data_IF_144780436043
#
_entry.id   IF_144780436043
#
_cell.length_a   1.000
_cell.length_b   1.000
_cell.length_c   1.000
_cell.angle_alpha   90.00
_cell.angle_beta   90.00
_cell.angle_gamma   90.00
#
_symmetry.space_group_name_H-M   'P 1'
#
loop_
_entity.id
_entity.type
_entity.pdbx_description
1 polymer ?
#
# COMPACT_ATOMS: atom_id res chain seq x y z
N UNK A 1 -33.74 17.76 0.64
CA UNK A 1 -31.89 16.58 -0.21
C UNK A 1 -31.17 17.75 -0.34
N UNK A 2 -30.44 17.73 0.12
CA UNK A 2 -29.18 18.65 0.45
C UNK A 2 -28.38 18.46 -0.98
N UNK A 3 -27.77 19.52 -1.59
CA UNK A 3 -27.38 19.35 -3.10
C UNK A 3 -25.42 19.14 -2.59
N UNK A 4 -25.14 17.68 -3.59
CA UNK A 4 -23.86 17.62 -3.64
C UNK A 4 -22.95 18.33 -3.29
N UNK A 5 -21.94 18.14 -2.90
CA UNK A 5 -20.79 19.73 -2.58
C UNK A 5 -19.87 19.39 -3.62
N UNK A 6 -20.63 20.86 -4.17
CA UNK A 6 -19.56 21.36 -5.71
C UNK A 6 -18.55 22.22 -4.93
N UNK A 7 -17.37 21.56 -5.15
CA UNK A 7 -15.64 22.47 -5.07
C UNK A 7 -15.84 23.58 -6.11
N UNK A 8 -15.86 24.65 -5.46
CA UNK A 8 -15.84 26.07 -5.99
C UNK A 8 -14.19 25.90 -6.93
N UNK A 9 -14.18 26.82 -7.89
CA UNK A 9 -12.56 26.64 -9.30
C UNK A 9 -11.74 27.88 -8.59
N UNK A 10 -10.84 28.30 -9.28
CA UNK A 10 -9.61 29.31 -8.44
C UNK A 10 -10.80 30.67 -8.92
N UNK A 11 -11.05 30.86 -10.25
CA UNK A 11 -11.62 31.53 -11.20
C UNK A 11 -13.10 32.18 -10.19
N UNK A 12 -13.77 31.40 -9.97
CA UNK A 12 -15.04 31.76 -9.14
C UNK A 12 -14.65 32.46 -7.43
N UNK A 13 -13.42 31.56 -6.58
CA UNK A 13 -13.26 32.36 -5.69
C UNK A 13 -12.18 33.71 -5.74
N UNK A 14 -11.55 33.71 -7.22
CA UNK A 14 -10.69 35.33 -7.48
C UNK A 14 -12.13 36.25 -7.51
N UNK A 15 -13.25 36.10 -8.39
CA UNK A 15 -14.27 36.92 -8.80
C UNK A 15 -15.15 37.08 -7.33
N UNK A 16 -15.51 35.96 -6.37
CA UNK A 16 -15.92 36.45 -5.32
C UNK A 16 -15.24 37.40 -4.52
N UNK A 17 -14.03 37.14 -3.79
CA UNK A 17 -13.16 38.09 -3.59
C UNK A 17 -13.21 39.03 -3.72
N UNK A 18 -13.28 39.31 -5.54
CA UNK A 18 -12.68 40.81 -5.80
C UNK A 18 -14.44 41.72 -5.29
N UNK A 19 -15.87 41.04 -5.78
CA UNK A 19 -16.85 41.38 -5.88
C UNK A 19 -17.57 41.46 -4.33
N UNK A 20 -16.76 40.82 -3.18
CA UNK A 20 -16.78 41.71 -1.90
C UNK A 20 -16.15 42.54 -1.47
N UNK A 21 -14.71 42.54 -1.68
CA UNK A 21 -14.28 43.86 -1.93
C UNK A 21 -14.63 45.21 -2.53
N UNK A 22 -15.67 45.02 -3.85
CA UNK A 22 -15.84 46.17 -4.28
C UNK A 22 -17.78 46.71 -3.58
N UNK A 23 -18.19 46.07 -3.12
CA UNK A 23 -19.91 45.56 -2.14
C UNK A 23 -19.25 46.34 -1.08
N UNK A 24 -18.31 45.95 -0.42
CA UNK A 24 -17.55 46.53 1.29
C UNK A 24 -16.87 48.06 1.04
N UNK A 25 -16.83 48.63 -0.52
CA UNK A 25 -16.35 49.75 -0.59
C UNK A 25 -15.11 49.96 -0.07
N UNK A 26 -13.94 49.24 -0.10
CA UNK A 26 -12.79 49.01 -0.21
C UNK A 26 -12.37 49.87 -1.13
N UNK A 27 -11.20 50.28 -0.14
CA UNK A 27 -10.13 51.42 -1.04
C UNK A 27 -9.33 50.78 -2.10
N UNK A 28 -9.65 49.37 -2.20
CA UNK A 28 -8.30 48.58 -3.14
C UNK A 28 -8.85 48.96 -4.45
N UNK A 29 -8.35 49.44 -5.40
CA UNK A 29 -9.07 50.27 -6.78
C UNK A 29 -7.99 48.98 -8.28
N UNK A 30 -6.88 48.62 -7.91
CA UNK A 30 -6.14 47.49 -9.07
C UNK A 30 -5.86 46.36 -8.71
N UNK A 31 -7.03 46.17 -9.55
CA UNK A 31 -7.27 44.19 -9.45
C UNK A 31 -6.56 43.51 -10.75
N UNK A 32 -6.14 44.47 -11.40
CA UNK A 32 -5.63 43.64 -12.65
C UNK A 32 -4.50 42.92 -12.77
N UNK A 33 -4.31 41.80 -13.74
CA UNK A 33 -3.26 41.27 -13.53
C UNK A 33 -1.56 41.63 -13.68
N UNK A 34 -0.67 41.23 -12.13
CA UNK A 34 0.38 41.99 -12.00
C UNK A 34 0.12 42.91 -11.27
N UNK A 35 -0.79 43.55 -10.38
CA UNK A 35 -1.23 44.09 -9.37
C UNK A 35 -0.74 43.06 -8.24
N UNK A 36 -0.02 43.88 -6.89
CA UNK A 36 0.12 43.44 -6.10
C UNK A 36 -1.36 42.77 -5.07
N UNK A 37 -1.90 43.31 -5.52
CA UNK A 37 -3.28 43.11 -4.77
C UNK A 37 -3.89 41.81 -5.52
N UNK A 38 -4.37 42.09 -6.82
CA UNK A 38 -4.41 40.78 -7.42
C UNK A 38 -4.19 39.83 -6.89
N UNK A 39 -2.17 39.82 -7.27
CA UNK A 39 -1.00 38.15 -6.67
C UNK A 39 -1.65 37.81 -5.36
N UNK A 40 -1.83 38.96 -4.43
CA UNK A 40 -2.81 38.04 -3.12
C UNK A 40 -3.64 37.41 -2.98
N UNK A 41 -4.69 38.21 -3.72
CA UNK A 41 -6.07 37.48 -3.98
C UNK A 41 -5.66 36.18 -4.99
N UNK A 42 -4.90 36.16 -5.98
CA UNK A 42 -4.68 34.62 -6.28
C UNK A 42 -4.27 33.59 -5.99
N UNK A 43 -3.37 33.76 -4.71
CA UNK A 43 -2.61 33.28 -4.21
C UNK A 43 -3.73 32.89 -3.03
N UNK A 44 -4.66 33.33 -2.52
CA UNK A 44 -5.80 33.18 -1.20
C UNK A 44 -7.08 32.29 -2.11
N UNK A 45 -7.47 32.14 -3.22
CA UNK A 45 -7.81 31.69 -4.11
C UNK A 45 -7.25 30.50 -4.51
N UNK A 46 -6.32 30.29 -4.25
CA UNK A 46 -5.41 28.95 -5.25
C UNK A 46 -5.50 28.25 -3.96
N UNK A 47 -5.38 28.61 -2.67
CA UNK A 47 -5.56 27.83 -1.00
C UNK A 47 -6.67 27.34 -1.24
N UNK A 48 -7.61 28.04 -1.27
CA UNK A 48 -9.58 27.89 -1.21
C UNK A 48 -10.05 26.67 -2.17
N UNK A 49 -9.29 26.97 -3.24
CA UNK A 49 -9.33 26.04 -4.50
C UNK A 49 -9.26 24.61 -4.17
N UNK A 50 -7.65 24.71 -3.67
CA UNK A 50 -7.00 23.08 -3.73
C UNK A 50 -7.85 22.52 -2.49
N UNK A 51 -8.10 23.91 -1.10
CA UNK A 51 -9.00 22.78 -0.24
C UNK A 51 -10.12 22.50 -0.29
N UNK A 52 -10.97 22.53 -1.36
CA UNK A 52 -11.99 22.19 -1.82
C UNK A 52 -11.94 21.19 -1.91
N UNK A 53 -11.08 20.98 -3.71
CA UNK A 53 -10.43 19.89 -3.77
C UNK A 53 -10.68 18.32 -3.10
N UNK A 54 -9.66 18.67 -1.85
CA UNK A 54 -9.23 18.05 -1.37
C UNK A 54 -10.37 17.56 -0.30
N UNK A 55 -11.34 18.21 0.03
CA UNK A 55 -12.80 18.32 0.75
C UNK A 55 -13.36 17.25 0.10
N UNK A 56 -13.36 17.78 -1.18
CA UNK A 56 -14.26 16.59 -2.49
C UNK A 56 -13.96 15.22 -2.17
N UNK A 57 -12.75 15.51 -2.41
CA UNK A 57 -11.68 13.88 -2.23
C UNK A 57 -12.13 13.24 -1.29
N UNK A 58 -11.92 13.78 -0.09
CA UNK A 58 -11.79 13.18 1.72
C UNK A 58 -13.77 12.86 1.86
N UNK A 59 -14.39 13.91 1.23
CA UNK A 59 -15.90 12.74 1.06
C UNK A 59 -16.12 11.67 0.07
N UNK A 60 -15.69 11.62 -1.05
CA UNK A 60 -16.24 10.36 -2.28
C UNK A 60 -14.64 9.48 -1.19
N UNK A 61 -13.78 9.20 -0.30
CA UNK A 61 -13.08 8.97 -0.07
C UNK A 61 -13.84 7.69 1.10
N UNK A 62 -14.31 8.88 2.31
CA UNK A 62 -14.58 8.41 2.97
C UNK A 62 -16.24 7.71 2.82
N UNK A 63 -16.96 8.09 2.39
CA UNK A 63 -18.51 7.65 1.46
C UNK A 63 -18.00 6.00 1.61
N UNK A 64 -17.52 5.81 0.51
CA UNK A 64 -16.32 4.56 0.54
C UNK A 64 -16.20 3.66 1.29
N UNK A 65 -15.43 3.71 2.26
CA UNK A 65 -14.54 3.81 2.83
C UNK A 65 -15.45 3.31 4.41
N UNK A 66 -16.18 4.37 4.23
CA UNK A 66 -17.18 4.04 5.51
C UNK A 66 -18.53 2.95 4.97
N UNK A 67 -18.91 2.68 3.62
CA UNK A 67 -19.70 1.45 2.89
C UNK A 67 -19.17 0.33 3.24
N UNK A 68 -18.05 0.20 3.26
CA UNK A 68 -16.90 -0.45 3.15
C UNK A 68 -16.90 -1.01 4.44
N UNK A 69 -16.66 -0.48 5.36
CA UNK A 69 -16.77 -0.44 6.78
C UNK A 69 -18.03 -0.92 7.94
N UNK A 70 -19.25 -0.72 7.24
CA UNK A 70 -19.94 -1.00 8.00
C UNK A 70 -20.67 -2.43 7.57
N UNK A 71 -20.31 -2.59 6.41
CA UNK A 71 -20.63 -3.89 5.89
C UNK A 71 -19.29 -5.05 6.12
N UNK A 72 -18.64 -4.63 6.58
CA UNK A 72 -17.87 -5.33 7.27
C UNK A 72 -16.35 -6.04 5.88
N UNK A 73 -16.46 -5.20 4.91
CA UNK A 73 -15.86 -5.55 3.58
C UNK A 73 -14.44 -4.76 3.65
N UNK A 74 -13.77 -5.41 4.90
CA UNK A 74 -11.97 -5.06 4.59
C UNK A 74 -11.00 -5.44 3.35
N UNK A 75 -10.29 -4.81 3.28
CA UNK A 75 -9.26 -5.25 1.94
C UNK A 75 -8.74 -6.74 2.26
N UNK A 76 -8.36 -7.30 1.64
CA UNK A 76 -7.52 -8.33 1.23
C UNK A 76 -6.34 -8.21 2.18
N UNK A 77 -5.60 -8.81 3.12
CA UNK A 77 -4.76 -8.21 3.54
C UNK A 77 -3.35 -9.00 2.38
N UNK A 78 -2.02 -8.01 2.65
CA UNK A 78 -1.07 -9.11 1.73
C UNK A 78 0.09 -9.47 2.32
N UNK A 79 0.73 -10.37 1.71
CA UNK A 79 1.48 -11.18 2.38
C UNK A 79 3.01 -10.85 2.46
N UNK A 80 3.47 -11.54 3.63
CA UNK A 80 4.88 -10.96 3.41
C UNK A 80 6.27 -12.22 3.00
N UNK A 81 6.90 -11.54 2.40
CA UNK A 81 8.00 -12.09 1.48
C UNK A 81 8.80 -13.22 2.50
N UNK A 82 8.69 -14.16 2.48
CA UNK A 82 9.44 -15.22 3.47
C UNK A 82 10.71 -15.58 2.46
N UNK A 83 12.54 -16.07 2.65
CA UNK A 83 13.37 -16.98 1.95
C UNK A 83 13.92 -17.03 2.87
N UNK A 84 15.46 -18.06 2.56
CA UNK A 84 16.10 -18.45 3.35
C UNK A 84 17.52 -17.93 3.30
N UNK A 85 18.36 -17.36 4.19
CA UNK A 85 20.00 -16.55 4.18
C UNK A 85 20.96 -17.39 5.03
N UNK A 86 21.82 -17.15 3.90
CA UNK A 86 23.24 -18.42 3.91
C UNK A 86 23.93 -17.52 5.25
N UNK A 87 24.47 -17.46 6.27
CA UNK A 87 25.54 -16.93 7.27
C UNK A 87 26.83 -18.15 6.77
N UNK A 88 28.06 -17.64 5.99
CA UNK A 88 29.17 -18.16 5.89
C UNK A 88 29.72 -17.75 7.32
N UNK A 89 30.58 -17.98 7.59
CA UNK A 89 31.73 -18.08 9.11
C UNK A 89 32.63 -19.08 8.58
N UNK A 90 34.16 -18.62 9.23
CA UNK A 90 35.10 -19.08 9.42
C UNK A 90 36.14 -19.20 9.86
N UNK A 91 36.77 -19.69 10.54
CA UNK A 91 38.22 -19.69 11.58
C UNK A 91 37.72 -19.39 12.97
N UNK A 92 36.64 -19.74 13.53
CA UNK A 92 36.27 -19.61 14.79
C UNK A 92 36.77 -20.83 15.71
N UNK A 93 37.13 -20.48 16.57
CA UNK A 93 37.56 -21.56 18.17
C UNK A 93 36.54 -21.95 18.77
N UNK A 94 35.91 -21.04 18.71
CA UNK A 94 34.66 -20.80 19.66
C UNK A 94 32.70 -20.89 18.95
N UNK A 95 31.77 -21.10 19.81
CA UNK A 95 30.88 -21.21 19.24
C UNK A 95 30.70 -20.08 18.83
N UNK A 96 29.80 -19.82 17.30
CA UNK A 96 29.80 -18.23 17.65
C UNK A 96 27.96 -17.71 17.25
N UNK A 97 27.01 -17.15 18.12
CA UNK A 97 25.68 -16.70 18.26
C UNK A 97 25.47 -15.52 17.36
N UNK A 98 24.51 -15.53 16.63
CA UNK A 98 23.99 -14.44 15.86
C UNK A 98 22.39 -14.43 16.25
N UNK A 99 22.34 -12.98 16.97
CA UNK A 99 20.94 -13.02 17.95
C UNK A 99 19.48 -12.59 16.73
N UNK A 100 18.69 -12.20 17.00
CA UNK A 100 17.78 -12.18 15.82
C UNK A 100 18.23 -10.65 15.61
N UNK A 101 18.21 -10.27 14.21
CA UNK A 101 18.68 -9.42 13.83
C UNK A 101 17.94 -8.53 12.11
N UNK A 102 17.85 -7.45 11.72
CA UNK A 102 16.82 -7.20 10.50
C UNK A 102 18.42 -6.70 9.79
N UNK A 103 18.00 -7.03 8.18
CA UNK A 103 18.42 -6.67 7.20
C UNK A 103 17.92 -5.88 6.60
N UNK A 104 18.66 -4.79 5.76
CA UNK A 104 18.09 -4.07 5.43
C UNK A 104 18.98 -4.39 3.70
N UNK A 105 17.68 -3.94 2.71
CA UNK A 105 18.45 -3.70 0.99
C UNK A 105 17.64 -3.04 0.44
N UNK A 106 18.55 -1.96 0.68
CA UNK A 106 18.40 -0.32 0.15
C UNK A 106 16.42 -0.03 0.49
N UNK A 107 16.37 -0.22 1.38
CA UNK A 107 14.89 0.46 1.80
C UNK A 107 13.87 -0.57 2.49
N UNK A 108 14.40 -1.93 1.90
CA UNK A 108 13.47 -2.80 1.83
C UNK A 108 14.20 -3.97 3.80
N UNK A 109 13.50 -3.95 4.06
CA UNK A 109 13.95 -4.49 5.95
C UNK A 109 12.93 -5.81 6.08
N UNK A 110 14.18 -6.93 6.12
CA UNK A 110 13.45 -8.02 6.67
C UNK A 110 14.44 -8.55 7.62
N UNK A 111 13.54 -9.53 8.50
CA UNK A 111 13.68 -9.62 10.07
C UNK A 111 13.72 -10.97 10.16
N UNK A 112 15.21 -11.65 10.74
CA UNK A 112 15.16 -12.83 10.88
C UNK A 112 14.48 -13.29 12.17
N UNK A 113 13.92 -14.64 11.64
CA UNK A 113 12.68 -15.66 12.40
C UNK A 113 13.49 -16.02 13.78
N UNK A 114 14.49 -16.42 14.04
CA UNK A 114 15.14 -17.14 15.29
C UNK A 114 16.64 -16.74 15.06
N UNK A 115 17.35 -16.85 16.38
CA UNK A 115 18.60 -16.59 16.50
C UNK A 115 19.63 -17.85 15.76
N UNK A 116 20.44 -17.53 15.46
CA UNK A 116 21.44 -18.87 14.66
C UNK A 116 23.06 -19.07 15.60
N UNK A 117 22.83 -20.42 15.60
CA UNK A 117 24.40 -20.45 15.98
C UNK A 117 25.01 -21.48 15.00
N UNK A 118 26.27 -21.10 14.77
CA UNK A 118 27.40 -21.87 13.82
C UNK A 118 28.28 -22.41 15.12
N UNK A 119 28.23 -23.59 15.26
CA UNK A 119 28.96 -24.46 15.85
C UNK A 119 30.29 -24.66 15.44
N UNK A 120 31.62 -25.09 16.45
CA UNK A 120 32.95 -25.39 16.02
C UNK A 120 33.15 -26.01 15.02
N UNK A 121 33.32 -25.76 13.68
CA UNK A 121 33.41 -27.01 12.63
C UNK A 121 32.76 -26.74 11.44
N UNK A 122 31.58 -26.24 11.84
CA UNK A 122 30.63 -25.58 10.68
C UNK A 122 30.82 -24.42 9.85
N UNK A 123 31.07 -24.69 8.67
CA UNK A 123 31.21 -23.16 8.15
C UNK A 123 30.29 -22.07 7.51
N UNK A 124 28.96 -22.52 7.93
CA UNK A 124 27.88 -22.26 7.66
C UNK A 124 26.57 -22.46 8.35
N UNK A 125 25.46 -21.41 8.32
CA UNK A 125 24.34 -21.73 9.04
C UNK A 125 23.13 -21.27 7.90
N UNK A 126 22.34 -21.76 8.20
CA UNK A 126 20.68 -20.70 7.30
C UNK A 126 19.84 -20.59 8.01
N UNK A 127 19.22 -19.62 7.86
CA UNK A 127 18.09 -19.45 7.92
C UNK A 127 17.26 -18.47 8.12
N UNK A 128 15.77 -18.52 7.79
CA UNK A 128 14.58 -17.64 7.46
C UNK A 128 14.46 -16.08 7.64
N UNK A 129 14.76 -15.72 6.52
CA UNK A 129 13.60 -14.12 7.31
C UNK A 129 12.74 -13.81 6.78
N UNK A 130 12.31 -13.13 7.07
CA UNK A 130 10.82 -12.24 6.68
C UNK A 130 10.70 -11.03 6.61
N UNK A 131 9.91 -10.52 5.44
CA UNK A 131 10.31 -9.47 4.97
C UNK A 131 9.07 -8.31 6.10
N UNK A 132 9.60 -7.00 6.79
CA UNK A 132 8.92 -6.69 7.78
C UNK A 132 7.48 -5.89 7.25
N UNK A 133 7.33 -5.50 5.99
CA UNK A 133 5.81 -5.29 5.18
C UNK A 133 5.47 -6.25 4.04
N UNK A 134 4.49 -6.21 4.03
CA UNK A 134 3.55 -7.17 2.81
C UNK A 134 3.76 -6.30 1.81
N UNK A 135 4.48 -7.28 0.90
CA UNK A 135 4.25 -6.55 -1.00
C UNK A 135 5.29 -7.45 -1.85
N UNK A 136 5.38 -7.02 -3.09
CA UNK A 136 5.42 -7.93 -4.32
C UNK A 136 7.08 -7.52 -3.96
N UNK A 137 7.28 -5.95 -3.96
CA UNK A 137 8.92 -5.28 -4.30
C UNK A 137 10.09 -5.97 -3.20
N UNK A 138 9.24 -7.12 -2.18
CA UNK A 138 10.33 -7.70 -0.97
C UNK A 138 10.56 -9.44 -1.58
N UNK A 139 9.60 -9.77 -2.82
CA UNK A 139 10.03 -10.77 -3.44
C UNK A 139 11.74 -10.67 -4.45
N UNK A 140 12.35 -10.84 -3.84
CA UNK A 140 13.95 -11.04 -3.99
C UNK A 140 14.67 -12.28 -4.81
N UNK A 141 15.45 -11.96 -6.36
CA UNK A 141 16.25 -12.95 -6.41
C UNK A 141 16.94 -13.51 -5.65
N UNK A 142 17.89 -14.67 -5.89
CA UNK A 142 18.44 -16.09 -5.16
C UNK A 142 20.29 -14.30 -5.57
N UNK A 143 21.15 -14.27 -4.46
CA UNK A 143 22.32 -13.42 -4.55
C UNK A 143 21.98 -12.43 -4.73
N UNK A 144 20.63 -11.85 -4.15
CA UNK A 144 20.27 -10.17 -4.22
C UNK A 144 20.69 -9.99 -3.01
N UNK A 145 21.02 -10.54 -2.28
CA UNK A 145 21.57 -10.05 -0.66
C UNK A 145 22.74 -10.67 -0.84
N UNK A 146 24.18 -10.00 -0.62
CA UNK A 146 25.60 -10.41 -0.60
C UNK A 146 26.21 -8.99 0.49
N UNK A 147 26.52 -9.48 1.90
CA UNK A 147 27.11 -8.36 2.35
C UNK A 147 28.52 -8.22 2.37
N UNK A 148 29.00 -9.50 1.64
CA UNK A 148 30.62 -9.05 1.11
C UNK A 148 30.76 -7.83 0.25
N UNK A 149 30.13 -7.86 -0.55
CA UNK A 149 29.47 -7.32 -2.27
C UNK A 149 29.11 -5.77 -1.66
N UNK A 150 28.74 -5.61 -0.52
CA UNK A 150 28.10 -4.22 0.11
C UNK A 150 26.28 -4.21 -0.22
N UNK A 151 25.68 -5.49 -0.72
CA UNK A 151 24.19 -5.94 -1.43
C UNK A 151 23.66 -5.86 0.32
N UNK A 152 23.35 -4.93 0.68
CA UNK A 152 22.64 -5.17 1.97
C UNK A 152 23.37 -4.72 3.51
N UNK A 153 22.49 -4.15 4.45
CA UNK A 153 23.11 -4.12 5.76
C UNK A 153 22.29 -4.94 6.63
N UNK A 154 23.61 -4.67 8.05
CA UNK A 154 22.93 -5.71 8.83
C UNK A 154 22.69 -5.28 10.29
N UNK A 155 21.87 -4.93 10.85
CA UNK A 155 21.52 -4.27 12.03
C UNK A 155 22.49 -4.38 13.57
N UNK A 156 22.94 -5.34 13.40
CA UNK A 156 23.86 -6.04 14.38
C UNK A 156 25.65 -6.49 13.63
N UNK A 157 26.24 -5.92 15.05
CA UNK A 157 27.48 -6.50 13.97
C UNK A 157 28.12 -7.69 13.79
N UNK A 158 28.66 -7.89 13.08
CA UNK A 158 29.14 -9.03 12.43
C UNK A 158 30.36 -9.60 13.03
N UNK A 159 31.04 -10.50 13.15
CA UNK A 159 32.23 -11.23 13.50
C UNK A 159 33.03 -10.92 12.21
N UNK A 160 34.15 -10.43 12.09
CA UNK A 160 34.89 -10.46 10.83
C UNK A 160 34.93 -11.61 10.04
N UNK A 161 35.09 -11.48 8.90
CA UNK A 161 35.69 -12.55 8.23
C UNK A 161 33.77 -13.33 7.87
N UNK A 162 32.65 -12.58 8.01
CA UNK A 162 31.39 -13.32 7.96
C UNK A 162 30.45 -12.65 6.84
N UNK A 163 30.29 -13.79 6.21
CA UNK A 163 29.10 -13.53 4.29
C UNK A 163 28.27 -13.78 5.62
N UNK A 164 26.90 -13.05 4.39
CA UNK A 164 25.66 -13.25 4.44
C UNK A 164 24.85 -12.69 3.24
N UNK A 165 24.64 -14.10 2.49
CA UNK A 165 24.17 -14.10 0.59
C UNK A 165 22.50 -15.10 1.01
N UNK A 166 21.59 -14.80 0.14
CA UNK A 166 20.57 -15.45 0.15
C UNK A 166 21.07 -16.78 -1.07
N UNK A 167 20.98 -17.77 -1.09
CA UNK A 167 20.90 -19.31 -1.67
C UNK A 167 20.07 -19.35 -3.04
N UNK A 168 18.62 -19.10 -2.26
CA UNK A 168 17.19 -19.10 -2.95
C UNK A 168 16.62 -17.74 -2.71
N UNK A 169 15.67 -17.42 -3.95
CA UNK A 169 14.75 -16.88 -4.16
C UNK A 169 13.97 -16.45 -3.03
N UNK A 170 13.46 -15.42 -2.91
CA UNK A 170 12.73 -14.82 -1.61
C UNK A 170 11.38 -14.49 -2.64
N UNK A 171 9.88 -15.31 -1.79
CA UNK A 171 8.66 -15.68 -2.21
C UNK A 171 7.77 -15.71 -1.53
N UNK A 172 6.24 -15.59 -1.87
CA UNK A 172 5.38 -15.45 -1.23
C UNK A 172 4.99 -13.98 -0.80
N UNK A 173 5.96 -12.74 -1.33
CA UNK A 173 5.24 -11.48 -0.97
C UNK A 173 4.03 -11.39 -1.91
N UNK A 174 2.94 -10.50 -1.03
CA UNK A 174 1.82 -9.91 -2.25
C UNK A 174 1.62 -8.37 -1.70
N UNK A 175 1.31 -7.91 -2.24
CA UNK A 175 0.60 -6.30 -1.86
C UNK A 175 -0.78 -6.98 -1.48
N UNK A 176 -1.03 -5.67 -0.42
CA UNK A 176 -2.34 -5.47 -0.51
C UNK A 176 -3.25 -5.10 -1.32
N UNK A 177 -4.20 -5.35 -1.02
CA UNK A 177 -5.18 -5.20 -2.36
C UNK A 177 -5.56 -3.95 -2.32
N UNK A 178 -5.17 -3.53 -3.76
CA UNK A 178 -5.60 -1.95 -4.41
C UNK A 178 -7.50 -1.53 -4.14
N UNK A 179 -7.32 -0.11 -4.22
CA UNK A 179 -9.03 0.29 -3.92
C UNK A 179 -9.48 -0.69 -4.97
N UNK A 180 -9.07 -0.24 -6.56
CA UNK A 180 -9.48 -0.85 -7.71
C UNK A 180 -10.09 -1.80 -7.69
N UNK A 181 -9.17 -3.45 -6.88
CA UNK A 181 -9.79 -4.63 -6.85
C UNK A 181 -10.57 -4.63 -5.78
N UNK A 182 -10.67 -3.47 -4.73
CA UNK A 182 -11.59 -4.03 -3.74
C UNK A 182 -13.11 -3.47 -4.59
N UNK A 183 -12.96 -2.48 -5.04
CA UNK A 183 -14.37 -2.02 -5.78
C UNK A 183 -14.85 -3.24 -6.44
N UNK A 184 -14.48 -3.71 -7.59
CA UNK A 184 -14.67 -4.59 -8.21
C UNK A 184 -15.17 -6.08 -7.05
N UNK A 185 -14.20 -6.69 -6.65
CA UNK A 185 -14.81 -7.80 -5.36
C UNK A 185 -15.92 -7.27 -4.42
N UNK A 186 -15.63 -5.86 -3.89
CA UNK A 186 -17.22 -5.44 -3.68
C UNK A 186 -18.32 -5.74 -4.06
N UNK A 187 -18.13 -5.26 -5.52
CA UNK A 187 -19.39 -5.37 -6.42
C UNK A 187 -19.61 -6.49 -6.69
N UNK A 188 -18.92 -7.62 -6.53
CA UNK A 188 -19.41 -8.89 -6.85
C UNK A 188 -19.55 -9.39 -5.54
N UNK A 189 -19.58 -8.93 -4.21
CA UNK A 189 -20.60 -9.29 -3.41
C UNK A 189 -21.45 -9.14 -2.80
N UNK A 190 -21.72 -7.66 -3.62
CA UNK A 190 -23.15 -6.97 -3.76
C UNK A 190 -24.20 -7.48 -4.46
N UNK A 191 -23.81 -8.08 -5.93
CA UNK A 191 -24.12 -9.31 -6.65
C UNK A 191 -24.38 -10.39 -6.08
N UNK A 192 -24.11 -11.28 -5.44
CA UNK A 192 -23.90 -12.05 -5.06
C UNK A 192 -24.72 -12.52 -3.70
N UNK A 193 -24.68 -11.56 -2.84
CA UNK A 193 -25.65 -11.13 -1.58
C UNK A 193 -26.92 -11.39 -1.98
N UNK A 194 -27.35 -10.04 -2.84
CA UNK A 194 -28.70 -10.11 -3.11
C UNK A 194 -29.39 -11.12 -4.52
N UNK A 195 -28.35 -11.93 -4.64
CA UNK A 195 -29.10 -13.19 -5.97
C UNK A 195 -29.40 -14.19 -4.70
N UNK A 196 -28.92 -14.37 -3.06
CA UNK A 196 -29.59 -14.94 -2.43
C UNK A 196 -30.78 -14.42 -1.91
N UNK A 197 -30.94 -13.45 -1.68
CA UNK A 197 -32.57 -12.78 -0.92
C UNK A 197 -33.61 -12.94 -2.22
N UNK A 198 -32.90 -13.67 -3.58
CA UNK A 198 -34.04 -14.02 -4.39
C UNK A 198 -34.83 -14.52 -4.57
N UNK A 199 -35.72 -15.36 -4.34
CA UNK A 199 -36.48 -16.51 -4.18
C UNK A 199 -36.64 -17.56 -5.55
N UNK A 200 -35.93 -17.23 -6.40
CA UNK A 200 -35.99 -17.54 -8.19
C UNK A 200 -35.12 -18.34 -8.88
N UNK A 201 -33.58 -18.33 -8.20
CA UNK A 201 -32.90 -18.43 -9.35
C UNK A 201 -31.49 -18.95 -8.30
N UNK A 202 -31.94 -19.99 -7.36
CA UNK A 202 -30.88 -20.84 -7.11
C UNK A 202 -30.60 -21.94 -8.30
N UNK A 203 -30.16 -21.61 -9.43
CA UNK A 203 -28.97 -22.27 -10.49
C UNK A 203 -27.22 -22.46 -9.43
N UNK A 204 -27.84 -24.08 -8.75
CA UNK A 204 -26.67 -24.20 -7.99
C UNK A 204 -25.68 -24.49 -9.06
N UNK A 205 -24.88 -23.83 -9.02
CA UNK A 205 -23.40 -24.42 -9.93
C UNK A 205 -22.43 -25.28 -8.93
N UNK A 206 -22.82 -26.48 -8.91
CA UNK A 206 -22.03 -27.32 -7.83
C UNK A 206 -21.08 -27.59 -8.73
N UNK A 207 -19.34 -27.67 -8.16
CA UNK A 207 -18.38 -27.18 -8.34
C UNK A 207 -17.83 -28.49 -9.12
N UNK A 208 -18.18 -29.56 -8.94
CA UNK A 208 -18.17 -30.86 -8.73
C UNK A 208 -18.28 -31.87 -10.30
N UNK A 209 -18.77 -30.99 -11.37
CA UNK A 209 -18.52 -31.91 -12.59
C UNK A 209 -18.01 -30.70 -13.71
N UNK A 210 -17.65 -31.11 -14.29
CA UNK A 210 -16.57 -29.90 -15.60
C UNK A 210 -17.43 -29.84 -16.36
N UNK A 211 -18.55 -29.66 -16.54
CA UNK A 211 -19.35 -29.65 -17.73
C UNK A 211 -20.14 -28.29 -17.82
N UNK A 212 -19.75 -27.17 -18.15
CA UNK A 212 -20.80 -26.20 -18.00
C UNK A 212 -21.87 -25.82 -19.44
N UNK A 213 -22.79 -25.94 -19.18
CA UNK A 213 -24.24 -25.95 -20.08
C UNK A 213 -24.83 -25.47 -19.12
N UNK A 214 -25.12 -24.10 -20.15
CA UNK A 214 -26.60 -23.58 -19.09
C UNK A 214 -27.46 -23.79 -20.39
N UNK A 215 -28.74 -24.58 -19.79
CA UNK A 215 -29.40 -24.67 -20.72
C UNK A 215 -31.02 -23.69 -20.11
N UNK A 216 -31.05 -22.72 -20.59
CA UNK A 216 -32.49 -22.31 -20.98
C UNK A 216 -33.64 -23.07 -21.05
N UNK A 217 -34.41 -23.10 -19.57
CA UNK A 217 -35.64 -23.40 -20.08
C UNK A 217 -36.68 -22.36 -20.13
N UNK A 218 -37.29 -21.91 -21.31
CA UNK A 218 -38.36 -20.87 -21.44
C UNK A 218 -39.77 -21.50 -21.21
N UNK A 219 -40.22 -20.69 -19.90
CA UNK A 219 -41.92 -21.24 -20.12
C UNK A 219 -41.81 -19.55 -20.08
#
# INVERSE_FOLDING_TARGET
>A
MAAPYVPKTFLEYVLAIQNYLLASGSRLSNFNPGSRISTWISAIASVLAEGDLRTKNGFDYTVLEGMYRVLGYSRLPGLKSVGIVRIEHSGHTQVVEIGVFTLDLFGLSFGSVAPVTIAVGDTYAEIELRAKEPGSDYNIRRLSINTSEGLGTVSVELPPNTRIWNPTDFAGGTNKESEESRLKTFQEFYYLTRALDSPRNLYRCDFDSGDCGCAAHNE
#
